data_IF_236158709726
#
_entry.id   IF_236158709726
#
_cell.length_a   1.000
_cell.length_b   1.000
_cell.length_c   1.000
_cell.angle_alpha   90.00
_cell.angle_beta   90.00
_cell.angle_gamma   90.00
#
_symmetry.space_group_name_H-M   'P 1'
#
loop_
_entity.id
_entity.type
_entity.pdbx_description
1 polymer ?
#
# COMPACT_ATOMS: atom_id res chain seq x y z
N UNK A 1 24.54 -20.07 -2.99
CA UNK A 1 25.15 -18.87 -2.56
C UNK A 1 23.54 -17.50 -1.57
N UNK A 2 24.20 -17.62 -0.67
CA UNK A 2 22.89 -16.69 0.38
C UNK A 2 22.26 -15.58 -1.36
N UNK A 3 21.31 -14.81 -1.76
CA UNK A 3 21.08 -14.25 -2.24
C UNK A 3 21.03 -12.84 -1.84
N UNK A 4 21.94 -12.29 -1.82
CA UNK A 4 21.94 -10.69 -1.06
C UNK A 4 21.67 -9.69 -1.39
N UNK A 5 20.54 -9.10 -0.95
CA UNK A 5 19.50 -7.92 -1.64
C UNK A 5 19.64 -6.78 -0.89
N UNK A 6 20.11 -5.56 -1.32
CA UNK A 6 20.57 -4.49 -1.12
C UNK A 6 19.63 -3.86 0.25
N UNK A 7 19.64 -3.03 0.62
CA UNK A 7 18.95 -2.08 1.65
C UNK A 7 18.08 -1.28 1.33
N UNK A 8 17.92 -0.93 -0.01
CA UNK A 8 17.68 0.16 -0.67
C UNK A 8 16.39 -0.92 -0.92
N UNK A 9 16.68 -2.08 -1.56
CA UNK A 9 15.98 -2.82 -2.18
C UNK A 9 14.63 -3.40 -1.25
N UNK A 10 15.25 -3.87 -0.60
CA UNK A 10 14.30 -4.08 1.02
C UNK A 10 13.12 -3.87 1.23
N UNK A 11 13.98 -2.24 1.24
CA UNK A 11 13.08 -1.05 1.80
C UNK A 11 12.04 -0.68 0.77
N UNK A 12 12.08 -0.55 -0.57
CA UNK A 12 11.62 -0.51 -1.22
C UNK A 12 10.17 -1.84 -1.84
N UNK A 13 10.38 -3.12 -1.49
CA UNK A 13 9.76 -4.24 -1.15
C UNK A 13 8.84 -4.33 -0.29
N UNK A 14 9.36 -3.69 1.35
CA UNK A 14 8.65 -3.60 2.09
C UNK A 14 7.10 -2.17 2.08
N UNK A 15 7.63 -0.88 1.68
CA UNK A 15 6.52 0.29 0.98
C UNK A 15 5.83 -0.60 -0.38
N UNK A 16 5.84 -1.30 -1.28
CA UNK A 16 5.18 -1.69 -2.15
C UNK A 16 3.80 -3.01 -1.22
N UNK A 17 4.39 -3.55 -0.09
CA UNK A 17 3.05 -3.82 0.70
C UNK A 17 2.68 -3.14 1.82
N UNK A 18 3.41 -2.14 2.23
CA UNK A 18 2.71 -1.40 3.49
C UNK A 18 1.80 -0.33 3.01
N UNK A 19 2.56 0.27 2.02
CA UNK A 19 1.79 1.54 1.45
C UNK A 19 1.08 1.76 0.00
N UNK A 20 1.48 0.62 -0.43
CA UNK A 20 0.77 0.45 -1.96
C UNK A 20 -0.42 -0.82 -1.73
N UNK A 21 -0.58 -1.57 -0.51
CA UNK A 21 -0.83 -2.64 -0.06
C UNK A 21 -0.96 -3.52 -1.29
N UNK A 22 0.06 -3.79 -1.55
CA UNK A 22 0.46 -4.87 -3.03
C UNK A 22 0.36 -6.11 -1.50
N UNK A 23 -0.06 -7.51 -2.38
CA UNK A 23 -0.03 -8.93 -1.98
C UNK A 23 1.55 -9.17 -2.00
N UNK A 24 1.97 -10.35 -1.06
CA UNK A 24 2.92 -10.90 -0.97
C UNK A 24 3.12 -11.70 -2.64
N UNK A 25 1.86 -12.43 -3.10
CA UNK A 25 2.08 -12.65 -4.32
C UNK A 25 2.08 -11.97 -5.23
N UNK A 26 1.76 -10.88 -5.67
CA UNK A 26 1.90 -9.70 -6.47
C UNK A 26 3.57 -9.46 -6.74
N UNK A 27 4.06 -9.23 -5.65
CA UNK A 27 5.36 -8.92 -5.77
C UNK A 27 6.25 -10.39 -5.45
N UNK A 28 5.75 -11.04 -5.22
CA UNK A 28 7.01 -12.57 -5.70
C UNK A 28 6.82 -12.60 -7.54
N UNK A 29 6.02 -12.73 -8.30
CA UNK A 29 5.47 -12.56 -9.33
C UNK A 29 6.15 -11.65 -10.03
N UNK A 30 6.24 -10.05 -9.53
CA UNK A 30 7.33 -8.82 -10.25
C UNK A 30 8.56 -8.85 -10.11
N UNK A 31 9.25 -9.37 -8.81
CA UNK A 31 10.22 -8.85 -8.26
C UNK A 31 11.23 -10.14 -8.26
N UNK A 32 10.50 -11.35 -8.40
CA UNK A 32 11.56 -13.33 -8.38
C UNK A 32 11.35 -13.61 -6.73
N UNK A 33 11.06 -12.49 -5.87
CA UNK A 33 11.57 -12.62 -4.66
C UNK A 33 10.21 -13.61 -3.98
N UNK A 34 11.04 -14.32 -2.85
CA UNK A 34 10.00 -15.44 -1.78
C UNK A 34 9.34 -14.66 -1.25
N UNK A 35 7.94 -15.46 -0.91
CA UNK A 35 7.33 -15.06 -0.12
C UNK A 35 8.03 -14.97 1.38
N UNK A 36 8.69 -15.86 2.10
CA UNK A 36 9.66 -15.76 3.19
C UNK A 36 10.31 -14.98 3.44
N UNK A 37 11.28 -14.23 2.33
CA UNK A 37 11.77 -13.28 1.97
C UNK A 37 11.34 -12.00 2.51
N UNK A 38 10.13 -11.90 1.75
CA UNK A 38 9.32 -10.33 1.75
C UNK A 38 8.68 -10.51 3.77
N UNK A 39 8.08 -11.43 3.87
CA UNK A 39 8.06 -11.52 5.26
C UNK A 39 8.61 -10.93 6.22
N UNK A 40 9.95 -11.61 6.06
CA UNK A 40 11.27 -11.62 7.02
C UNK A 40 11.58 -10.16 6.82
N UNK A 41 11.91 -9.49 5.87
CA UNK A 41 12.09 -7.78 5.69
C UNK A 41 10.93 -7.12 6.58
N UNK A 42 9.77 -7.31 6.26
CA UNK A 42 8.61 -6.48 7.06
C UNK A 42 8.74 -6.82 8.38
N UNK A 43 9.00 -7.95 8.93
CA UNK A 43 9.13 -8.07 10.35
C UNK A 43 10.72 -7.28 10.59
N UNK A 44 11.54 -7.47 10.21
CA UNK A 44 12.93 -6.57 10.16
C UNK A 44 12.68 -5.15 10.30
N UNK A 45 11.79 -4.66 9.70
CA UNK A 45 11.16 -2.86 9.38
C UNK A 45 10.34 -2.80 10.53
N UNK A 46 9.46 -3.59 11.05
CA UNK A 46 8.78 -3.08 12.28
C UNK A 46 9.44 -3.14 13.64
N UNK A 47 10.43 -4.71 13.68
CA UNK A 47 11.61 -4.38 15.12
C UNK A 47 12.49 -2.97 14.74
N UNK A 48 12.94 -2.58 13.70
CA UNK A 48 13.29 -1.72 13.22
C UNK A 48 12.95 0.01 13.60
N UNK A 49 11.45 -0.21 13.34
CA UNK A 49 10.24 1.01 14.49
C UNK A 49 10.51 1.06 15.49
N UNK A 50 10.78 -0.23 16.53
CA UNK A 50 10.98 -0.32 18.07
C UNK A 50 11.76 0.29 18.61
N UNK A 51 13.01 0.43 17.86
CA UNK A 51 14.42 0.88 18.27
C UNK A 51 14.47 2.39 17.61
N UNK A 52 13.95 2.47 16.50
CA UNK A 52 14.06 4.23 16.01
C UNK A 52 12.56 4.97 15.52
N UNK A 53 13.10 5.79 15.98
CA UNK A 53 11.37 6.84 16.23
C UNK A 53 11.19 7.10 15.08
N UNK A 54 12.29 7.43 13.96
CA UNK A 54 11.97 7.87 12.46
C UNK A 54 11.56 6.72 11.50
N UNK A 55 12.86 5.69 11.82
CA UNK A 55 11.55 4.37 10.94
C UNK A 55 9.90 3.94 11.86
N UNK A 56 10.01 4.40 12.98
CA UNK A 56 8.51 4.51 13.37
C UNK A 56 7.76 5.39 12.54
N UNK A 57 7.76 6.44 12.68
CA UNK A 57 7.34 7.40 12.09
C UNK A 57 6.92 6.98 9.78
N UNK A 58 8.40 6.86 9.46
CA UNK A 58 8.08 6.58 8.31
C UNK A 58 6.56 5.13 7.99
N UNK A 59 6.84 4.13 9.41
CA UNK A 59 6.11 3.41 9.10
C UNK A 59 4.82 3.47 9.10
N UNK A 60 4.75 4.46 10.09
CA UNK A 60 3.00 4.99 10.87
C UNK A 60 2.43 5.63 9.44
N UNK A 61 3.30 6.33 8.45
CA UNK A 61 2.85 7.04 7.34
C UNK A 61 2.72 6.25 6.34
N UNK A 62 3.16 5.40 6.21
CA UNK A 62 3.08 4.52 5.04
C UNK A 62 1.51 3.86 5.04
N UNK A 63 1.59 3.40 6.13
CA UNK A 63 -0.14 2.57 6.67
C UNK A 63 -1.03 3.97 6.97
N UNK A 64 -0.91 5.17 7.15
CA UNK A 64 -1.95 5.98 6.89
C UNK A 64 -2.06 6.21 5.05
N UNK A 65 -1.02 6.18 4.49
CA UNK A 65 -1.44 6.58 3.01
C UNK A 65 -1.87 5.87 2.53
N UNK A 66 -2.05 4.33 2.69
CA UNK A 66 -2.93 3.42 2.32
C UNK A 66 -4.37 3.58 2.25
N UNK A 67 -4.33 3.44 3.65
CA UNK A 67 -5.92 4.56 4.40
C UNK A 67 -6.13 5.27 3.62
N UNK A 68 -5.42 6.70 3.57
CA UNK A 68 -5.92 7.93 2.45
C UNK A 68 -6.35 7.47 1.34
N UNK A 69 -5.51 6.31 0.49
CA UNK A 69 -5.64 6.11 -0.78
C UNK A 69 -7.22 5.30 -0.93
N UNK A 70 -7.48 4.17 0.16
CA UNK A 70 -8.58 3.50 -0.10
C UNK A 70 -9.85 4.79 -0.33
N UNK A 71 -9.73 5.45 1.12
CA UNK A 71 -10.53 6.41 1.09
C UNK A 71 -11.39 7.33 0.11
N UNK A 72 -9.98 7.66 -0.50
CA UNK A 72 -10.05 8.75 -1.52
C UNK A 72 -10.61 7.91 -2.93
N UNK A 73 -10.39 6.68 -3.00
CA UNK A 73 -11.17 5.65 -4.00
C UNK A 73 -12.46 5.63 -3.72
N UNK A 74 -13.28 5.57 -2.27
CA UNK A 74 -14.29 5.01 -1.87
C UNK A 74 -15.22 6.36 -2.66
N UNK A 75 -14.80 7.38 -1.82
CA UNK A 75 -14.85 8.67 -2.05
C UNK A 75 -15.41 9.23 -3.52
N UNK A 76 -14.30 8.76 -3.82
CA UNK A 76 -14.86 9.06 -6.11
C UNK A 76 -15.60 8.16 -6.21
N UNK A 77 -15.52 7.12 -5.90
CA UNK A 77 -17.16 6.00 -5.96
C UNK A 77 -18.32 6.58 -5.99
N UNK A 78 -18.37 7.21 -4.28
CA UNK A 78 -19.89 7.89 -4.16
C UNK A 78 -19.85 9.30 -4.80
N UNK A 79 -18.87 9.91 -5.20
CA UNK A 79 -18.89 10.96 -6.12
C UNK A 79 -19.40 10.54 -7.46
N UNK A 80 -19.20 9.98 -7.98
CA UNK A 80 -19.86 9.22 -9.24
C UNK A 80 -20.98 8.54 -9.42
N UNK A 81 -21.42 8.14 -8.37
CA UNK A 81 -22.79 7.76 -8.29
C UNK A 81 -23.42 8.78 -8.07
N UNK A 82 -23.50 9.57 -7.22
CA UNK A 82 -23.81 10.75 -7.00
C UNK A 82 -24.09 11.51 -7.92
N UNK A 83 -23.22 12.08 -9.06
CA UNK A 83 -23.29 12.23 -10.43
C UNK A 83 -24.11 11.76 -11.33
N UNK A 84 -24.05 10.47 -11.40
CA UNK A 84 -24.82 9.88 -11.88
C UNK A 84 -26.24 9.79 -11.87
N UNK A 85 -26.60 9.89 -10.24
CA UNK A 85 -28.29 10.39 -10.09
C UNK A 85 -28.72 11.40 -10.57
N UNK A 86 -27.82 12.94 -9.87
CA UNK A 86 -28.20 14.04 -10.37
C UNK A 86 -28.36 13.79 -12.27
N UNK A 87 -27.17 13.27 -12.88
CA UNK A 87 -27.78 13.12 -14.48
C UNK A 87 -29.05 12.45 -14.40
N UNK A 88 -29.63 11.59 -13.92
CA UNK A 88 -30.75 10.82 -14.17
C UNK A 88 -32.10 11.44 -14.44
N UNK A 89 -31.80 11.82 -12.91
CA UNK A 89 -33.13 12.87 -12.43
C UNK A 89 -33.35 14.00 -13.49
N UNK A 90 -32.16 15.05 -13.83
CA UNK A 90 -32.49 15.90 -14.82
C UNK A 90 -32.76 15.59 -15.52
N UNK A 91 -32.76 14.30 -16.21
CA UNK A 91 -33.17 13.51 -17.56
C UNK A 91 -35.20 13.57 -17.27
N UNK A 92 -35.39 13.19 -16.20
CA UNK A 92 -37.09 12.68 -15.79
C UNK A 92 -37.50 14.26 -16.24
N UNK A 93 -37.04 15.23 -15.92
CA UNK A 93 -37.70 16.22 -15.70
C UNK A 93 -37.89 17.65 -16.92
N UNK A 94 -37.22 16.75 -18.01
CA UNK A 94 -37.65 17.38 -19.46
C UNK A 94 -38.26 16.65 -20.19
#
# INVERSE_FOLDING_TARGET
MPQSYTPEFKKKIVRLHEEEGRTYKSITAEYGVSKASISKWCSEFSKECQSNPEAKEDYDNMKEMLRLKRENEELRKENLFLKKAEAFFAKEID
#
